data_IF_294224446558
#
_entry.id   IF_294224446558
#
_cell.length_a   1.000
_cell.length_b   1.000
_cell.length_c   1.000
_cell.angle_alpha   90.00
_cell.angle_beta   90.00
_cell.angle_gamma   90.00
#
_symmetry.space_group_name_H-M   'P 1'
#
loop_
_entity.id
_entity.type
_entity.pdbx_description
1 polymer ?
#
# COMPACT_ATOMS: atom_id res chain seq x y z
N UNK A 1 23.46 -22.27 -41.11
CA UNK A 1 24.34 -21.38 -40.11
C UNK A 1 23.74 -21.16 -38.87
N UNK A 2 23.63 -22.02 -37.69
CA UNK A 2 22.75 -21.86 -36.64
C UNK A 2 23.25 -20.79 -35.57
N UNK A 3 22.60 -19.80 -35.17
CA UNK A 3 23.21 -18.66 -34.80
C UNK A 3 22.22 -18.94 -33.12
N UNK A 4 23.20 -19.65 -32.47
CA UNK A 4 23.19 -20.26 -31.00
C UNK A 4 22.51 -18.72 -30.13
N UNK A 5 21.64 -18.25 -29.90
CA UNK A 5 21.06 -17.49 -29.04
C UNK A 5 21.91 -17.21 -27.86
N UNK A 6 22.78 -16.95 -27.61
CA UNK A 6 23.24 -16.79 -25.74
C UNK A 6 22.10 -16.18 -24.83
N UNK A 7 21.79 -16.92 -24.14
CA UNK A 7 21.33 -16.74 -22.85
C UNK A 7 21.66 -15.67 -21.82
N UNK A 8 20.33 -14.34 -21.94
CA UNK A 8 20.25 -13.56 -20.98
C UNK A 8 21.02 -14.01 -19.62
N UNK A 9 22.20 -13.02 -19.30
CA UNK A 9 22.97 -13.85 -18.53
C UNK A 9 21.26 -12.76 -16.81
N UNK A 10 21.20 -13.72 -16.22
CA UNK A 10 20.65 -13.06 -15.15
C UNK A 10 20.99 -12.33 -13.87
N UNK A 11 20.77 -11.16 -13.93
CA UNK A 11 21.26 -9.78 -13.13
C UNK A 11 21.02 -10.65 -11.33
N UNK A 12 21.89 -10.62 -10.77
CA UNK A 12 23.07 -11.33 -9.79
C UNK A 12 21.87 -10.86 -8.29
N UNK A 13 20.96 -11.32 -8.22
CA UNK A 13 20.30 -11.14 -6.68
C UNK A 13 21.57 -11.36 -5.56
N UNK A 14 21.33 -10.35 -4.45
CA UNK A 14 22.18 -10.60 -3.34
C UNK A 14 21.98 -11.74 -2.29
N UNK A 15 21.02 -12.47 -2.42
CA UNK A 15 20.50 -13.45 -1.84
C UNK A 15 20.20 -14.78 -2.41
N UNK A 16 19.72 -15.88 -1.73
CA UNK A 16 19.94 -16.97 -2.21
C UNK A 16 18.36 -17.65 -1.36
N UNK A 17 18.01 -18.57 -2.00
CA UNK A 17 16.70 -19.24 -1.34
C UNK A 17 16.95 -20.13 -1.20
N UNK A 18 17.09 -20.99 0.51
CA UNK A 18 17.21 -22.51 1.34
C UNK A 18 16.03 -22.98 1.28
N UNK A 19 15.98 -24.45 1.21
CA UNK A 19 14.86 -25.19 1.94
C UNK A 19 15.44 -25.90 3.21
N UNK A 20 14.21 -26.33 3.97
CA UNK A 20 15.34 -27.27 4.71
C UNK A 20 15.99 -27.78 5.06
N UNK A 21 16.12 -28.44 3.81
CA UNK A 21 17.16 -29.54 3.28
C UNK A 21 18.55 -29.36 3.25
N UNK A 22 18.46 -27.86 2.34
CA UNK A 22 19.66 -27.42 2.25
C UNK A 22 20.73 -26.74 3.22
N UNK A 23 19.48 -26.59 4.66
CA UNK A 23 19.69 -25.98 5.96
C UNK A 23 20.48 -27.46 6.58
N UNK A 24 19.65 -28.10 6.64
CA UNK A 24 20.54 -29.21 7.12
C UNK A 24 21.38 -30.13 6.33
N UNK A 25 21.83 -29.51 5.48
CA UNK A 25 23.08 -29.58 4.67
C UNK A 25 24.34 -28.93 5.29
N UNK A 26 23.56 -27.32 5.45
CA UNK A 26 24.82 -26.56 6.03
C UNK A 26 25.03 -26.63 7.42
N UNK A 27 23.90 -27.28 8.33
CA UNK A 27 24.17 -27.84 9.83
C UNK A 27 25.45 -29.22 9.67
N UNK A 28 25.00 -30.50 8.88
CA UNK A 28 26.14 -31.09 8.95
C UNK A 28 27.59 -31.06 8.15
N UNK A 29 27.99 -29.97 8.12
CA UNK A 29 29.21 -29.85 7.69
C UNK A 29 29.55 -28.52 8.47
N UNK A 30 29.06 -28.24 9.24
CA UNK A 30 29.69 -27.38 10.41
C UNK A 30 29.65 -28.39 11.71
N UNK A 31 28.54 -29.34 12.27
CA UNK A 31 28.69 -30.33 13.03
C UNK A 31 28.90 -31.51 13.15
N UNK A 32 30.47 -31.77 12.98
CA UNK A 32 30.89 -33.29 13.17
C UNK A 32 30.32 -33.95 13.78
N UNK A 33 29.51 -35.21 13.65
CA UNK A 33 28.43 -36.14 13.86
C UNK A 33 28.98 -36.67 15.32
N UNK A 34 27.84 -36.78 16.19
CA UNK A 34 27.61 -37.56 17.34
C UNK A 34 26.55 -38.23 17.09
N UNK A 35 26.78 -39.96 17.46
CA UNK A 35 25.72 -41.17 17.01
C UNK A 35 24.44 -40.43 18.29
N UNK A 36 23.12 -40.79 17.67
CA UNK A 36 22.19 -41.25 18.71
C UNK A 36 21.18 -41.82 17.54
N UNK A 37 20.49 -43.14 18.72
CA UNK A 37 20.25 -44.31 18.12
C UNK A 37 18.68 -44.08 17.43
N UNK A 38 18.00 -45.02 15.98
CA UNK A 38 17.33 -44.69 15.56
C UNK A 38 15.60 -45.87 16.46
N UNK A 39 14.92 -45.02 17.29
CA UNK A 39 13.78 -44.94 17.84
C UNK A 39 13.12 -44.50 17.86
N UNK A 40 12.58 -43.43 16.86
CA UNK A 40 11.07 -42.84 16.94
C UNK A 40 11.29 -41.57 15.22
N UNK A 41 10.95 -42.02 14.48
CA UNK A 41 10.81 -41.62 13.24
C UNK A 41 10.11 -39.92 13.43
N UNK A 42 8.93 -40.08 13.72
CA UNK A 42 7.87 -38.91 13.70
C UNK A 42 8.52 -38.08 14.68
N UNK A 43 9.29 -38.39 16.09
CA UNK A 43 9.84 -38.03 17.08
C UNK A 43 11.25 -36.76 16.44
N UNK A 44 11.93 -37.59 15.75
CA UNK A 44 12.78 -37.36 15.47
C UNK A 44 12.99 -36.16 13.98
N UNK A 45 11.87 -36.18 13.50
CA UNK A 45 11.43 -35.14 12.27
C UNK A 45 11.21 -33.94 12.75
N UNK A 46 10.37 -34.03 14.01
CA UNK A 46 10.15 -33.10 14.53
C UNK A 46 11.47 -31.83 15.35
N UNK A 47 11.99 -32.99 16.07
CA UNK A 47 13.17 -32.67 16.73
C UNK A 47 14.16 -32.31 15.22
N UNK A 48 14.26 -32.38 14.63
CA UNK A 48 15.15 -32.40 13.22
C UNK A 48 14.46 -30.56 12.70
N UNK A 49 13.15 -30.33 12.24
CA UNK A 49 12.86 -29.68 12.02
C UNK A 49 13.07 -28.36 13.27
N UNK A 50 12.97 -28.32 14.69
CA UNK A 50 13.34 -27.49 15.76
C UNK A 50 14.76 -26.83 15.83
N UNK A 51 15.18 -28.41 15.15
CA UNK A 51 16.82 -28.01 14.87
C UNK A 51 17.27 -27.39 13.77
N UNK A 52 16.34 -27.02 13.36
CA UNK A 52 16.98 -26.57 11.68
C UNK A 52 16.41 -24.85 12.19
N UNK A 53 14.97 -24.75 12.45
CA UNK A 53 14.56 -23.39 13.04
C UNK A 53 15.58 -22.48 14.14
N UNK A 54 15.94 -23.79 14.83
CA UNK A 54 16.86 -22.97 16.13
C UNK A 54 18.44 -22.48 15.26
N UNK A 55 18.44 -23.12 14.29
CA UNK A 55 20.16 -22.47 13.67
C UNK A 55 19.47 -21.60 12.94
N UNK A 56 18.90 -21.19 11.62
CA UNK A 56 18.54 -20.43 11.23
C UNK A 56 18.32 -18.98 11.93
N UNK A 57 17.63 -18.96 13.24
CA UNK A 57 17.52 -18.03 14.20
C UNK A 57 18.72 -17.51 14.78
N UNK A 58 19.53 -18.38 14.64
CA UNK A 58 21.21 -18.10 15.57
C UNK A 58 21.93 -17.17 14.79
N UNK A 59 22.01 -17.39 13.42
CA UNK A 59 21.99 -16.93 12.03
C UNK A 59 21.30 -16.08 11.33
N UNK A 60 20.36 -15.10 12.67
CA UNK A 60 19.35 -14.38 12.14
C UNK A 60 20.46 -13.03 11.46
N UNK A 61 21.40 -12.68 11.08
CA UNK A 61 22.04 -11.81 10.11
C UNK A 61 22.58 -12.24 8.89
N UNK A 62 22.66 -13.60 8.53
CA UNK A 62 23.29 -14.26 7.46
C UNK A 62 21.79 -15.08 6.87
N UNK A 63 20.46 -15.72 7.37
CA UNK A 63 19.59 -16.21 7.06
C UNK A 63 18.69 -15.97 7.90
N UNK A 64 17.19 -15.98 7.44
CA UNK A 64 16.47 -15.37 8.23
C UNK A 64 15.16 -16.22 6.98
N UNK A 65 14.54 -16.97 8.14
CA UNK A 65 12.90 -17.30 7.60
C UNK A 65 12.02 -16.49 6.76
N UNK A 66 11.33 -17.49 5.84
CA UNK A 66 10.10 -16.35 5.00
C UNK A 66 9.10 -16.09 6.45
N UNK A 67 8.31 -15.15 6.15
CA UNK A 67 7.27 -14.95 7.13
C UNK A 67 6.04 -15.22 6.97
N UNK A 68 5.95 -15.59 5.63
CA UNK A 68 4.84 -16.13 4.58
C UNK A 68 3.97 -17.51 5.40
N UNK A 69 2.72 -17.29 6.12
CA UNK A 69 2.16 -19.01 7.15
C UNK A 69 2.35 -19.83 6.03
N UNK A 70 2.83 -21.08 6.54
CA UNK A 70 3.11 -22.54 5.70
C UNK A 70 4.18 -22.45 4.99
N UNK A 71 4.99 -21.23 5.08
CA UNK A 71 6.32 -21.52 4.10
C UNK A 71 7.45 -21.78 5.16
N UNK A 72 8.04 -23.10 4.63
CA UNK A 72 9.23 -23.52 5.16
C UNK A 72 10.86 -23.21 4.28
N UNK A 73 10.91 -22.30 3.59
CA UNK A 73 11.94 -21.63 3.02
C UNK A 73 12.62 -20.61 3.90
N UNK A 74 13.93 -20.60 3.84
CA UNK A 74 14.65 -19.62 4.16
C UNK A 74 15.05 -18.52 3.15
N UNK A 75 16.05 -17.66 3.83
CA UNK A 75 16.61 -16.49 2.55
C UNK A 75 17.85 -16.69 3.19
N UNK A 76 19.26 -16.85 2.48
CA UNK A 76 20.16 -16.18 2.89
C UNK A 76 20.77 -15.45 1.95
N UNK A 77 20.93 -13.97 2.80
CA UNK A 77 21.50 -12.60 2.27
C UNK A 77 22.88 -12.89 2.77
N UNK A 78 23.66 -12.19 1.81
CA UNK A 78 25.13 -11.62 2.06
C UNK A 78 25.26 -10.67 2.01
N UNK A 79 25.72 -10.04 3.41
CA UNK A 79 25.86 -8.69 3.83
C UNK A 79 27.58 -8.22 2.87
N UNK A 80 28.04 -8.90 2.60
CA UNK A 80 28.79 -8.45 1.64
C UNK A 80 29.11 -7.35 0.89
N UNK A 81 27.85 -7.38 0.32
CA UNK A 81 27.48 -6.26 -0.83
C UNK A 81 26.80 -5.03 -0.43
N UNK A 82 26.47 -4.82 0.95
CA UNK A 82 25.83 -3.83 1.28
C UNK A 82 27.15 -2.16 1.69
N UNK A 83 27.02 -1.72 0.70
CA UNK A 83 28.18 -0.60 1.15
C UNK A 83 28.30 0.13 -0.43
N UNK A 84 27.52 0.45 -1.26
CA UNK A 84 27.41 1.54 -2.12
C UNK A 84 26.76 2.20 -3.32
N UNK A 85 25.50 1.41 -2.94
CA UNK A 85 24.25 1.84 -3.76
C UNK A 85 22.98 1.28 -2.66
N UNK A 86 22.15 2.18 -2.12
CA UNK A 86 20.86 2.21 -1.44
C UNK A 86 19.52 1.11 -2.22
N UNK A 87 20.46 -0.16 -2.59
CA UNK A 87 19.75 -1.30 -3.03
C UNK A 87 18.62 -1.09 -1.84
N UNK A 88 17.35 -1.59 -2.13
CA UNK A 88 16.55 -2.30 -1.23
C UNK A 88 16.34 -3.59 -0.81
N UNK A 89 16.62 -3.31 0.90
CA UNK A 89 16.37 -5.05 1.86
C UNK A 89 15.38 -6.10 0.90
N UNK A 90 14.58 -5.01 0.37
CA UNK A 90 13.39 -6.54 -0.05
C UNK A 90 13.87 -7.25 -0.60
N UNK A 91 13.47 -8.99 -0.07
CA UNK A 91 13.85 -9.93 -1.04
C UNK A 91 12.76 -10.91 -1.02
N UNK A 92 12.76 -12.14 -2.44
CA UNK A 92 11.50 -12.78 -2.40
C UNK A 92 11.84 -14.04 -2.36
N UNK A 93 11.16 -14.67 -1.67
CA UNK A 93 10.88 -16.18 -1.70
C UNK A 93 10.24 -16.78 -2.81
N UNK A 94 10.72 -18.05 -3.15
CA UNK A 94 10.06 -18.58 -3.82
C UNK A 94 8.28 -19.38 -3.87
N UNK A 95 7.77 -18.74 -2.39
CA UNK A 95 6.71 -18.63 -2.29
C UNK A 95 5.91 -17.33 -2.64
N UNK A 96 6.89 -16.71 -3.68
CA UNK A 96 6.33 -15.32 -3.99
C UNK A 96 6.33 -14.12 -3.30
N UNK A 97 5.77 -14.61 -1.64
CA UNK A 97 6.15 -13.84 -0.73
C UNK A 97 7.76 -12.43 -0.49
N UNK A 98 7.08 -11.49 -0.62
CA UNK A 98 8.40 -10.29 -0.62
C UNK A 98 8.55 -9.88 0.76
N UNK A 99 9.51 -9.45 1.49
CA UNK A 99 9.90 -9.12 2.73
C UNK A 99 10.77 -8.55 2.43
N UNK A 100 11.21 -7.49 3.63
CA UNK A 100 12.28 -6.92 3.86
C UNK A 100 13.08 -7.36 4.77
N UNK A 101 14.41 -7.42 3.99
CA UNK A 101 15.48 -8.16 5.08
C UNK A 101 15.89 -7.51 6.42
N UNK A 102 15.76 -6.40 6.22
CA UNK A 102 15.94 -5.52 7.71
C UNK A 102 14.76 -5.49 8.77
N UNK A 103 13.58 -5.45 8.33
CA UNK A 103 12.70 -5.29 9.55
C UNK A 103 11.83 -7.07 9.67
N UNK A 104 11.98 -7.68 8.40
CA UNK A 104 10.86 -8.69 8.00
C UNK A 104 9.44 -8.33 8.08
N UNK A 105 9.08 -6.97 8.06
CA UNK A 105 8.38 -6.78 7.42
C UNK A 105 7.41 -7.18 6.00
N UNK A 106 6.41 -6.85 5.58
CA UNK A 106 6.21 -7.26 3.99
C UNK A 106 7.15 -6.17 3.25
N UNK A 107 7.77 -6.44 1.63
CA UNK A 107 8.24 -5.69 0.96
C UNK A 107 7.80 -4.43 1.17
N UNK A 108 8.22 -3.14 1.19
CA UNK A 108 7.86 -1.58 1.69
C UNK A 108 8.88 -0.99 0.79
N UNK A 109 9.66 -1.18 -0.33
CA UNK A 109 10.37 -0.38 -1.02
C UNK A 109 9.24 0.53 -2.03
N UNK A 110 9.17 1.46 -1.55
CA UNK A 110 10.58 2.72 -1.46
C UNK A 110 10.43 3.52 -0.43
N UNK A 111 9.70 3.21 0.63
CA UNK A 111 9.50 3.78 2.01
C UNK A 111 10.43 2.47 3.36
N UNK A 112 11.43 3.47 3.83
CA UNK A 112 12.42 3.38 4.89
C UNK A 112 11.25 2.19 5.68
N UNK A 113 12.06 1.68 6.23
CA UNK A 113 11.73 0.78 7.66
C UNK A 113 11.21 1.35 8.76
N UNK A 114 11.34 2.49 9.13
CA UNK A 114 11.22 3.51 10.02
C UNK A 114 9.58 3.83 10.29
N UNK A 115 9.26 4.38 9.33
CA UNK A 115 8.39 5.01 8.83
C UNK A 115 7.21 3.93 8.38
N UNK A 116 7.50 2.91 8.07
CA UNK A 116 6.62 1.70 7.69
C UNK A 116 6.24 0.82 9.58
N UNK A 117 7.58 1.05 10.30
CA UNK A 117 7.09 0.29 11.78
C UNK A 117 6.55 1.85 12.47
N UNK A 118 6.22 2.90 11.76
CA UNK A 118 5.44 3.45 12.52
C UNK A 118 4.13 3.56 11.97
N UNK A 119 3.66 2.75 10.91
CA UNK A 119 2.43 3.10 10.08
C UNK A 119 1.85 1.63 10.85
N UNK A 120 2.48 0.54 11.06
CA UNK A 120 2.17 -0.48 11.69
C UNK A 120 1.98 -0.57 13.45
N UNK A 121 2.78 0.02 14.09
CA UNK A 121 2.18 0.66 15.30
C UNK A 121 1.26 1.24 15.08
N UNK A 122 0.83 2.44 14.46
CA UNK A 122 -0.22 3.40 14.61
C UNK A 122 -1.55 2.04 14.36
N UNK A 123 -1.63 1.30 13.26
CA UNK A 123 -2.78 0.63 12.91
C UNK A 123 -3.37 -0.75 13.78
N UNK A 124 -2.29 -0.90 14.81
CA UNK A 124 -2.10 -2.02 15.55
C UNK A 124 -2.51 -1.21 17.12
N UNK A 125 -2.09 -0.35 17.48
CA UNK A 125 -2.42 0.42 18.71
C UNK A 125 -4.39 1.00 18.14
N UNK A 126 -4.75 0.32 19.03
CA UNK A 126 -6.58 0.98 19.07
C UNK A 126 -6.34 1.96 19.49
N UNK A 127 -5.63 3.20 19.46
CA UNK A 127 -5.60 4.65 19.48
C UNK A 127 -6.65 5.37 18.62
N UNK A 128 -7.03 4.94 17.26
CA UNK A 128 -8.11 5.21 16.68
C UNK A 128 -9.20 4.91 17.87
N UNK A 129 -9.89 4.08 18.49
CA UNK A 129 -10.76 3.69 19.32
C UNK A 129 -10.65 5.01 19.90
N UNK A 130 -9.98 5.76 20.64
CA UNK A 130 -9.88 6.52 21.53
C UNK A 130 -9.99 7.86 21.24
N UNK A 131 -9.57 8.09 19.38
CA UNK A 131 -9.61 8.95 18.86
C UNK A 131 -11.06 9.54 18.21
N UNK A 132 -11.59 8.31 17.67
CA UNK A 132 -12.78 8.04 17.46
C UNK A 132 -13.77 8.19 18.51
N UNK A 133 -13.76 7.88 19.94
CA UNK A 133 -14.48 8.30 21.11
C UNK A 133 -14.21 9.80 21.22
N UNK A 134 -12.84 10.02 21.08
CA UNK A 134 -12.88 11.47 21.65
C UNK A 134 -13.75 12.69 20.51
N UNK A 135 -13.56 11.95 19.19
CA UNK A 135 -14.04 12.91 18.26
C UNK A 135 -16.20 12.78 18.22
N UNK A 136 -16.21 11.71 18.71
CA UNK A 136 -17.88 11.29 18.01
C UNK A 136 -18.76 11.05 19.54
N UNK A 137 -17.97 10.94 20.98
CA UNK A 137 -18.68 10.70 22.30
C UNK A 137 -18.38 12.06 22.88
N UNK A 138 -19.55 12.66 24.21
CA UNK A 138 -18.59 13.20 24.98
C UNK A 138 -19.37 12.42 26.14
N UNK A 139 -18.24 12.24 27.12
CA UNK A 139 -18.51 10.99 28.48
C UNK A 139 -19.50 12.09 29.69
N UNK A 140 -20.33 10.96 30.18
CA UNK A 140 -21.38 11.49 30.75
C UNK A 140 -20.79 12.16 32.03
N UNK A 141 -21.26 13.36 32.60
CA UNK A 141 -21.03 14.08 33.92
C UNK A 141 -21.13 13.14 35.43
N UNK A 142 -22.03 12.20 35.13
CA UNK A 142 -22.04 11.55 36.30
C UNK A 142 -21.26 10.32 36.63
N UNK A 143 -20.97 9.22 35.45
CA UNK A 143 -20.55 7.91 35.37
C UNK A 143 -19.01 8.40 34.42
N UNK A 144 -18.63 9.24 33.68
CA UNK A 144 -17.63 9.32 32.93
C UNK A 144 -17.77 8.69 31.50
N UNK A 145 -18.84 7.06 31.15
CA UNK A 145 -19.17 6.87 29.83
C UNK A 145 -18.97 7.65 29.04
N UNK A 146 -18.32 7.63 27.72
CA UNK A 146 -18.64 8.01 26.70
C UNK A 146 -19.70 8.14 25.99
N UNK A 147 -20.72 8.78 25.38
CA UNK A 147 -21.71 8.38 25.20
C UNK A 147 -21.57 9.23 23.66
N UNK A 148 -22.36 8.65 23.01
CA UNK A 148 -22.62 8.88 21.30
C UNK A 148 -23.77 10.21 21.26
N UNK A 149 -23.78 11.16 20.49
CA UNK A 149 -25.07 11.83 20.01
C UNK A 149 -25.73 11.09 18.84
N UNK A 150 -27.47 10.81 19.75
CA UNK A 150 -27.84 10.26 18.42
C UNK A 150 -28.95 11.80 17.96
N UNK A 151 -28.22 12.14 16.76
CA UNK A 151 -29.06 12.32 15.56
C UNK A 151 -30.43 13.88 15.85
N UNK A 152 -29.80 14.33 16.54
CA UNK A 152 -30.80 15.88 16.75
C UNK A 152 -30.96 16.16 18.28
N UNK A 153 -31.31 15.24 19.14
CA UNK A 153 -31.58 15.97 19.80
C UNK A 153 -30.69 16.13 21.09
N UNK A 154 -30.76 17.56 21.90
CA UNK A 154 -29.69 18.26 22.69
C UNK A 154 -29.79 17.22 24.45
N UNK A 155 -30.87 16.63 24.53
CA UNK A 155 -31.31 16.09 25.83
C UNK A 155 -30.28 14.52 25.69
N UNK A 156 -30.22 14.37 26.64
CA UNK A 156 -28.91 12.83 26.43
C UNK A 156 -28.91 12.54 27.43
N UNK A 157 -29.56 10.58 27.79
CA UNK A 157 -29.70 10.17 28.61
C UNK A 157 -28.81 8.43 28.71
N UNK A 158 -28.03 9.00 29.75
CA UNK A 158 -26.69 7.79 29.65
C UNK A 158 -27.43 6.59 30.07
N UNK A 159 -26.91 5.64 29.43
CA UNK A 159 -27.26 4.36 29.09
C UNK A 159 -27.65 3.27 30.66
N UNK A 160 -27.92 2.42 31.35
CA UNK A 160 -27.53 2.21 32.34
C UNK A 160 -26.98 1.35 32.47
N UNK A 161 -26.53 1.40 34.21
CA UNK A 161 -27.03 1.45 34.99
C UNK A 161 -26.79 3.05 35.49
N UNK A 162 -26.26 4.39 34.71
CA UNK A 162 -26.19 4.88 35.15
C UNK A 162 -27.26 6.24 35.05
N UNK A 163 -28.28 6.14 34.12
CA UNK A 163 -29.45 6.75 33.76
C UNK A 163 -29.19 8.47 33.51
N UNK A 164 -28.20 9.01 33.87
CA UNK A 164 -28.62 10.43 34.14
C UNK A 164 -28.83 10.87 32.89
N UNK A 165 -29.93 12.15 32.71
CA UNK A 165 -30.14 12.67 32.12
C UNK A 165 -29.53 14.50 31.78
N UNK A 166 -28.90 14.43 31.00
CA UNK A 166 -27.76 15.95 30.81
C UNK A 166 -27.88 16.38 29.51
N UNK A 167 -27.54 17.99 29.45
CA UNK A 167 -27.35 18.34 28.06
C UNK A 167 -26.03 18.12 27.37
N UNK A 168 -26.28 17.90 26.17
CA UNK A 168 -25.15 17.61 25.55
C UNK A 168 -23.88 18.84 25.00
N UNK A 169 -24.79 20.50 25.25
CA UNK A 169 -23.91 21.42 25.06
C UNK A 169 -23.24 21.45 26.18
N UNK A 170 -23.85 21.78 27.85
CA UNK A 170 -22.91 22.33 28.94
C UNK A 170 -23.04 21.36 29.90
N UNK A 171 -23.02 19.89 29.40
CA UNK A 171 -22.75 18.62 30.34
C UNK A 171 -23.66 19.08 31.23
N UNK A 172 -24.27 19.86 31.81
CA UNK A 172 -24.95 19.95 33.30
C UNK A 172 -26.62 19.21 33.45
N UNK A 173 -26.90 18.76 34.51
CA UNK A 173 -27.99 18.02 34.39
C UNK A 173 -29.40 18.52 33.92
N UNK A 174 -29.63 17.94 33.34
CA UNK A 174 -31.02 18.51 32.12
C UNK A 174 -32.53 19.06 33.28
N UNK A 175 -32.53 18.53 34.35
CA UNK A 175 -33.58 19.02 35.46
C UNK A 175 -33.46 20.23 35.40
N UNK A 176 -31.97 20.90 35.72
CA UNK A 176 -32.39 21.94 35.85
C UNK A 176 -32.18 23.06 34.42
N UNK A 177 -32.81 22.30 33.30
CA UNK A 177 -32.98 23.26 31.67
C UNK A 177 -34.18 23.63 31.73
N UNK A 178 -34.63 24.83 31.32
CA UNK A 178 -35.93 25.09 31.29
C UNK A 178 -35.61 26.95 30.56
N UNK A 179 -37.22 27.13 30.84
CA UNK A 179 -37.60 29.14 30.06
C UNK A 179 -36.29 29.90 30.37
N UNK A 180 -35.63 29.62 31.66
CA UNK A 180 -34.98 30.49 32.30
C UNK A 180 -33.50 30.56 31.37
N UNK A 181 -32.93 29.18 30.83
CA UNK A 181 -32.04 28.99 30.62
C UNK A 181 -31.85 28.90 28.43
N UNK A 182 -32.20 29.51 28.34
CA UNK A 182 -32.74 29.55 26.77
C UNK A 182 -33.78 28.58 26.45
N UNK A 183 -34.60 28.00 26.89
CA UNK A 183 -35.71 26.87 25.82
C UNK A 183 -35.02 25.68 26.27
N UNK A 184 -36.09 24.82 25.34
CA UNK A 184 -35.69 23.07 25.27
C UNK A 184 -34.69 23.24 24.24
N UNK A 185 -34.52 24.15 23.12
CA UNK A 185 -33.71 24.21 22.35
C UNK A 185 -32.33 24.90 22.11
N UNK A 186 -32.07 25.93 22.89
CA UNK A 186 -31.06 26.77 23.25
C UNK A 186 -30.58 26.35 24.62
N UNK A 187 -28.76 26.74 24.83
CA UNK A 187 -28.50 26.58 26.54
C UNK A 187 -27.69 28.32 26.43
N UNK A 188 -28.15 28.64 26.89
CA UNK A 188 -27.24 30.34 27.55
C UNK A 188 -26.18 30.06 28.53
N UNK A 189 -26.72 28.72 28.99
CA UNK A 189 -25.09 28.62 30.08
C UNK A 189 -24.05 27.92 28.95
N UNK A 190 -24.17 27.58 28.13
CA UNK A 190 -23.30 27.04 27.24
C UNK A 190 -22.66 28.51 26.75
N UNK A 191 -23.72 29.15 25.82
CA UNK A 191 -22.84 30.66 25.10
C UNK A 191 -22.28 31.40 26.28
N UNK A 192 -22.53 31.57 27.59
CA UNK A 192 -21.83 32.37 28.53
C UNK A 192 -20.45 32.09 28.91
N UNK A 193 -20.29 30.30 29.03
CA UNK A 193 -19.53 29.57 29.22
C UNK A 193 -18.28 29.45 28.20
N UNK A 194 -18.85 29.67 26.51
CA UNK A 194 -18.44 30.10 25.34
C UNK A 194 -17.76 31.40 25.15
N UNK A 195 -18.28 32.19 25.81
CA UNK A 195 -17.45 33.62 25.81
C UNK A 195 -16.50 33.88 27.14
N UNK A 196 -16.47 32.90 27.63
CA UNK A 196 -15.32 32.88 29.13
C UNK A 196 -14.36 32.20 28.58
N UNK A 197 -14.09 31.62 27.22
CA UNK A 197 -12.97 30.98 26.88
C UNK A 197 -12.60 29.37 27.25
N UNK A 198 -13.59 28.74 28.21
CA UNK A 198 -13.32 27.63 29.16
C UNK A 198 -13.53 26.66 27.73
N UNK A 199 -14.35 26.48 26.90
CA UNK A 199 -14.87 25.39 25.98
C UNK A 199 -13.84 25.47 24.78
N UNK A 200 -13.43 26.65 23.71
CA UNK A 200 -12.37 26.77 23.09
C UNK A 200 -11.24 25.88 22.97
N UNK A 201 -10.29 25.40 24.13
CA UNK A 201 -9.27 24.71 24.37
C UNK A 201 -10.18 23.07 23.89
N UNK A 202 -11.25 22.87 24.49
CA UNK A 202 -11.68 21.37 24.57
C UNK A 202 -12.76 20.96 23.34
N UNK A 203 -12.60 22.15 22.24
CA UNK A 203 -13.41 21.78 21.26
C UNK A 203 -12.21 22.46 19.73
N UNK A 204 -11.61 23.07 20.33
CA UNK A 204 -10.19 23.00 19.41
C UNK A 204 -9.41 21.69 19.36
N UNK A 205 -9.54 20.61 20.75
CA UNK A 205 -9.09 19.22 20.70
C UNK A 205 -9.67 18.32 20.08
N UNK A 206 -10.99 18.80 20.14
CA UNK A 206 -11.96 17.48 19.43
C UNK A 206 -11.72 17.69 17.98
N UNK A 207 -12.00 19.32 17.58
CA UNK A 207 -11.90 19.49 16.04
C UNK A 207 -10.58 18.68 15.36
N UNK A 208 -9.26 19.19 15.89
CA UNK A 208 -7.55 18.54 16.18
C UNK A 208 -7.85 16.90 15.84
N UNK A 209 -8.87 16.35 16.78
CA UNK A 209 -8.61 14.60 16.94
C UNK A 209 -9.26 14.29 15.79
N UNK A 210 -10.71 15.11 15.55
CA UNK A 210 -11.25 14.53 14.38
C UNK A 210 -10.62 14.93 13.22
N UNK A 211 -9.98 16.06 12.81
CA UNK A 211 -9.11 16.19 11.46
C UNK A 211 -8.12 15.50 11.53
N UNK A 212 -7.83 15.14 12.07
CA UNK A 212 -6.17 14.20 12.61
C UNK A 212 -6.60 12.34 12.68
N UNK A 213 -8.27 12.11 13.04
CA UNK A 213 -8.43 10.71 12.64
C UNK A 213 -9.05 10.91 10.97
N UNK A 214 -9.68 12.03 11.06
CA UNK A 214 -10.13 12.40 8.94
C UNK A 214 -9.05 11.69 8.08
N UNK A 215 -7.96 12.60 8.96
CA UNK A 215 -6.72 12.50 7.43
C UNK A 215 -6.22 11.26 7.70
N UNK A 216 -6.46 10.25 8.90
CA UNK A 216 -5.19 8.51 9.26
C UNK A 216 -6.52 8.06 7.94
N UNK A 217 -7.80 8.40 8.81
CA UNK A 217 -8.94 7.34 7.60
C UNK A 217 -8.41 7.69 6.14
N UNK A 218 -8.62 8.67 5.47
CA UNK A 218 -8.62 8.66 4.06
C UNK A 218 -7.32 8.18 3.62
N UNK A 219 -6.10 8.07 4.45
CA UNK A 219 -4.76 7.27 3.65
C UNK A 219 -4.35 5.74 4.38
N UNK A 220 -5.67 5.32 5.66
CA UNK A 220 -5.82 3.87 5.73
C UNK A 220 -6.64 3.09 4.98
N UNK A 221 -7.47 4.03 4.54
CA UNK A 221 -8.55 3.12 3.59
C UNK A 221 -8.13 2.82 2.23
N UNK A 222 -7.57 3.84 1.76
CA UNK A 222 -6.47 3.61 0.20
C UNK A 222 -5.24 2.71 0.56
N UNK A 223 -4.74 2.57 1.46
CA UNK A 223 -3.03 1.56 2.00
C UNK A 223 -4.05 0.02 1.88
N UNK A 224 -5.56 0.18 2.68
CA UNK A 224 -5.98 -1.04 2.82
C UNK A 224 -6.81 -1.56 1.81
N UNK A 225 -7.15 -1.02 0.67
CA UNK A 225 -7.81 -0.76 -0.33
C UNK A 225 -6.71 -1.42 -1.73
N UNK A 226 -5.22 -0.60 -1.44
CA UNK A 226 -4.40 -1.16 -2.56
C UNK A 226 -3.73 -2.64 -1.89
N UNK A 227 -3.85 -3.01 -0.98
CA UNK A 227 -3.56 -4.67 -0.53
C UNK A 227 -4.92 -5.48 -0.36
N UNK A 228 -6.26 -4.89 -0.78
CA UNK A 228 -7.40 -5.92 -0.76
C UNK A 228 -6.55 -6.17 -2.45
N UNK A 229 -6.61 -5.01 -3.23
CA UNK A 229 -6.77 -5.35 -4.86
C UNK A 229 -4.90 -6.05 -5.19
N UNK A 230 -3.89 -5.88 -4.11
CA UNK A 230 -3.31 -6.84 -4.68
C UNK A 230 -3.58 -8.24 -4.15
N UNK A 231 -4.41 -8.67 -3.08
CA UNK A 231 -4.87 -9.95 -2.61
C UNK A 231 -5.39 -10.64 -4.03
N UNK A 232 -6.50 -9.79 -4.65
CA UNK A 232 -7.50 -10.06 -5.75
C UNK A 232 -6.45 -10.74 -6.97
N UNK A 233 -5.53 -9.42 -7.04
CA UNK A 233 -4.55 -10.05 -8.71
C UNK A 233 -3.88 -10.38 -8.80
N UNK A 234 -3.48 -10.82 -6.88
CA UNK A 234 -2.39 -12.36 -6.85
C UNK A 234 -3.52 -13.54 -7.31
N UNK A 235 -4.52 -14.09 -6.80
CA UNK A 235 -5.31 -14.82 -7.07
C UNK A 235 -5.95 -14.79 -8.64
N UNK A 236 -5.85 -13.89 -9.57
CA UNK A 236 -6.26 -13.35 -10.80
C UNK A 236 -5.36 -13.93 -11.49
N UNK A 237 -3.53 -13.78 -11.07
CA UNK A 237 -2.47 -14.11 -11.36
C UNK A 237 -2.15 -15.54 -11.39
N UNK A 238 -2.65 -16.05 -10.14
CA UNK A 238 -2.70 -17.54 -10.28
C UNK A 238 -3.66 -18.36 -11.20
N UNK A 239 -4.82 -17.88 -11.09
CA UNK A 239 -5.79 -18.59 -11.98
C UNK A 239 -5.37 -18.64 -13.65
N UNK A 240 -5.09 -17.36 -13.92
CA UNK A 240 -4.48 -16.90 -15.20
C UNK A 240 -3.05 -17.90 -15.62
N UNK A 241 -2.49 -17.85 -14.31
CA UNK A 241 -1.24 -19.23 -15.10
C UNK A 241 -1.45 -20.47 -14.97
N UNK A 242 -2.37 -21.15 -14.11
CA UNK A 242 -2.90 -22.44 -13.98
C UNK A 242 -4.17 -23.15 -15.41
N UNK A 243 -5.06 -21.46 -15.68
CA UNK A 243 -6.08 -22.49 -16.35
C UNK A 243 -6.14 -21.15 -17.28
N UNK A 244 -6.17 -20.11 -17.57
CA UNK A 244 -6.72 -19.41 -18.62
C UNK A 244 -5.71 -19.12 -19.68
N UNK A 245 -4.04 -19.50 -19.47
CA UNK A 245 -3.26 -18.92 -20.03
C UNK A 245 -3.13 -20.31 -21.44
N UNK A 246 -3.43 -21.35 -20.99
CA UNK A 246 -3.55 -22.37 -21.76
C UNK A 246 -4.92 -22.27 -22.82
N UNK A 247 -5.70 -21.89 -22.29
CA UNK A 247 -7.20 -21.98 -22.73
C UNK A 247 -6.66 -20.07 -23.76
N UNK A 248 -6.37 -19.68 -23.70
CA UNK A 248 -6.45 -18.34 -24.38
C UNK A 248 -5.25 -19.22 -25.73
N UNK A 249 -3.99 -19.93 -25.24
CA UNK A 249 -3.03 -20.96 -26.77
C UNK A 249 -3.47 -21.46 -27.51
N UNK A 250 -4.45 -22.33 -27.10
CA UNK A 250 -5.62 -22.97 -27.36
C UNK A 250 -6.43 -22.07 -28.20
N UNK A 251 -6.87 -21.36 -28.12
CA UNK A 251 -8.31 -20.76 -28.62
C UNK A 251 -7.61 -19.67 -29.91
N UNK A 252 -6.50 -19.23 -29.21
CA UNK A 252 -5.66 -18.06 -30.33
C UNK A 252 -4.59 -18.87 -31.03
N UNK A 253 -4.68 -20.06 -31.34
CA UNK A 253 -3.46 -20.84 -31.86
C UNK A 253 -2.32 -20.17 -31.77
N UNK A 254 -1.85 -19.43 -30.35
CA UNK A 254 -0.68 -18.87 -29.83
C UNK A 254 0.34 -19.97 -29.69
N UNK A 255 1.63 -19.62 -29.49
CA UNK A 255 2.68 -20.66 -28.71
C UNK A 255 2.74 -19.94 -27.69
N UNK A 256 3.25 -21.10 -26.37
CA UNK A 256 3.43 -20.74 -24.91
C UNK A 256 3.90 -19.05 -24.53
N UNK A 257 5.14 -18.83 -25.73
CA UNK A 257 5.92 -17.80 -25.20
C UNK A 257 5.13 -16.38 -25.71
N UNK A 258 4.52 -16.61 -26.53
CA UNK A 258 4.00 -15.22 -27.44
C UNK A 258 2.44 -14.81 -26.57
N UNK A 259 2.43 -15.64 -25.49
CA UNK A 259 1.21 -15.71 -24.24
C UNK A 259 1.89 -15.02 -22.94
N UNK A 260 3.12 -15.07 -23.00
CA UNK A 260 3.83 -14.57 -21.27
C UNK A 260 3.09 -13.33 -21.18
N UNK A 261 3.34 -12.31 -21.92
CA UNK A 261 2.96 -11.28 -21.88
C UNK A 261 1.87 -10.93 -20.67
N UNK A 262 0.75 -11.29 -20.97
CA UNK A 262 -0.02 -11.45 -19.95
C UNK A 262 -0.04 -11.62 -18.33
N UNK A 263 1.10 -12.43 -18.33
CA UNK A 263 1.82 -12.99 -16.96
C UNK A 263 2.19 -11.79 -16.69
N UNK A 264 3.35 -11.34 -17.40
CA UNK A 264 3.84 -10.21 -17.23
C UNK A 264 3.35 -9.19 -16.33
N UNK A 265 1.91 -8.83 -17.08
CA UNK A 265 0.94 -7.39 -17.10
C UNK A 265 0.63 -7.82 -15.54
N UNK A 266 0.36 -8.69 -15.16
CA UNK A 266 -0.09 -9.06 -14.15
C UNK A 266 0.59 -9.13 -12.41
N UNK A 267 1.69 -9.51 -12.93
CA UNK A 267 3.17 -9.54 -11.97
C UNK A 267 3.38 -7.69 -11.69
N UNK A 268 3.52 -7.16 -13.00
CA UNK A 268 3.26 -6.21 -13.43
C UNK A 268 2.33 -5.00 -12.03
N UNK A 269 1.12 -5.91 -12.36
CA UNK A 269 -0.33 -4.94 -11.63
C UNK A 269 -0.19 -5.45 -10.07
N UNK A 270 0.42 -6.77 -9.77
CA UNK A 270 0.58 -7.03 -8.18
C UNK A 270 1.60 -5.78 -7.56
N UNK A 271 2.94 -6.05 -8.19
CA UNK A 271 3.97 -4.68 -7.92
C UNK A 271 3.85 -4.34 -7.63
N UNK A 272 2.84 -2.90 -8.65
CA UNK A 272 2.60 -1.24 -8.65
C UNK A 272 1.43 -1.12 -7.48
N UNK A 273 0.12 -2.74 -7.02
CA UNK A 273 -0.53 -2.23 -6.14
C UNK A 273 0.29 -2.20 -4.72
N UNK A 274 1.71 -3.20 -4.74
CA UNK A 274 2.49 -3.08 -3.65
C UNK A 274 2.77 -1.68 -3.04
N UNK A 275 3.14 -1.38 -4.30
CA UNK A 275 4.16 0.09 -4.00
C UNK A 275 2.89 1.11 -3.67
N UNK A 276 2.05 1.44 -4.31
CA UNK A 276 0.98 2.62 -3.84
C UNK A 276 0.32 2.40 -2.26
N UNK A 277 0.29 0.86 -2.09
CA UNK A 277 0.27 0.90 -0.42
C UNK A 277 0.77 1.45 0.27
N UNK A 278 2.31 1.28 -0.47
CA UNK A 278 3.02 2.08 1.06
C UNK A 278 3.61 3.35 0.70
N UNK A 279 3.06 4.04 -0.31
CA UNK A 279 3.04 5.46 -0.81
C UNK A 279 2.14 6.26 -0.27
N UNK A 280 0.74 5.80 0.53
CA UNK A 280 0.15 6.05 1.36
C UNK A 280 0.60 6.27 2.76
N UNK A 281 1.68 5.33 3.39
CA UNK A 281 1.96 5.25 4.12
C UNK A 281 3.09 6.89 4.55
N UNK A 282 3.90 6.22 2.86
CA UNK A 282 4.80 7.28 3.51
C UNK A 282 4.10 8.67 3.33
N UNK A 283 3.25 9.42 2.50
CA UNK A 283 2.52 10.23 2.38
C UNK A 283 1.76 10.98 3.94
N UNK A 284 0.89 10.00 4.14
CA UNK A 284 0.73 10.49 5.95
C UNK A 284 1.73 11.22 6.71
N UNK A 285 3.28 10.58 6.51
CA UNK A 285 3.84 11.07 7.15
C UNK A 285 4.87 12.08 6.82
N UNK A 286 4.26 12.61 5.14
CA UNK A 286 5.43 13.86 4.50
C UNK A 286 4.65 15.06 5.59
N UNK A 287 6.11 15.82 6.09
CA UNK A 287 5.35 17.42 6.24
C UNK A 287 4.89 18.20 5.51
N UNK A 288 4.00 18.89 6.40
CA UNK A 288 2.97 19.96 5.69
C UNK A 288 4.03 21.08 5.33
N UNK A 289 4.91 21.08 6.06
CA UNK A 289 5.57 22.28 5.89
C UNK A 289 6.12 22.21 4.20
N UNK A 290 6.55 21.15 3.39
CA UNK A 290 6.90 20.48 2.91
C UNK A 290 5.99 20.62 1.45
N UNK A 291 5.14 22.03 0.84
CA UNK A 291 4.24 21.77 0.38
C UNK A 291 4.82 21.42 -1.10
N UNK A 292 5.86 21.78 -1.75
CA UNK A 292 6.12 21.61 -3.23
C UNK A 292 6.69 20.37 -3.11
N UNK A 293 7.28 19.65 -2.18
CA UNK A 293 7.38 17.91 -1.96
C UNK A 293 6.24 17.34 -2.52
N UNK A 294 4.87 17.66 -1.48
CA UNK A 294 3.77 17.10 -1.50
C UNK A 294 2.79 17.55 -2.80
N UNK A 295 3.12 18.20 -3.09
CA UNK A 295 2.17 18.46 -4.61
C UNK A 295 3.12 17.62 -6.02
N UNK A 296 4.66 17.41 -5.78
CA UNK A 296 4.94 16.70 -6.69
C UNK A 296 4.95 15.73 -6.46
N UNK A 297 4.95 14.89 -5.10
CA UNK A 297 4.56 13.66 -5.04
C UNK A 297 3.49 13.05 -5.34
N UNK A 298 2.32 14.15 -5.00
CA UNK A 298 0.67 13.97 -5.58
C UNK A 298 0.61 13.59 -7.19
N UNK A 299 1.44 14.81 -7.45
CA UNK A 299 1.35 14.41 -9.18
C UNK A 299 1.83 12.78 -9.98
N UNK A 300 3.17 12.34 -9.42
CA UNK A 300 3.74 11.12 -9.37
C UNK A 300 2.70 10.12 -9.39
N UNK A 301 2.10 10.28 -8.01
CA UNK A 301 0.97 8.85 -7.52
C UNK A 301 0.21 8.85 -8.46
N UNK A 302 -0.64 10.44 -8.68
CA UNK A 302 -1.83 10.64 -9.63
C UNK A 302 -1.62 9.62 -10.90
N UNK A 303 -0.62 10.01 -11.51
CA UNK A 303 -0.05 9.64 -12.71
C UNK A 303 0.30 7.89 -12.77
N UNK A 304 1.02 7.42 -11.82
CA UNK A 304 0.99 5.85 -11.59
C UNK A 304 -0.25 5.35 -11.22
N UNK A 305 -0.97 5.72 -10.21
CA UNK A 305 -2.26 5.48 -10.29
C UNK A 305 -3.31 5.28 -11.67
N UNK A 306 -3.27 6.28 -12.07
CA UNK A 306 -4.27 6.64 -13.75
C UNK A 306 -3.42 5.42 -14.92
N UNK A 307 -1.83 5.02 -15.05
CA UNK A 307 -1.41 4.39 -15.36
C UNK A 307 -2.18 3.15 -14.94
N UNK A 308 -1.81 2.62 -13.82
CA UNK A 308 -1.93 1.11 -12.97
C UNK A 308 -3.51 0.67 -13.09
N UNK A 309 -4.59 1.99 -13.49
CA UNK A 309 -6.15 1.35 -13.36
C UNK A 309 -5.93 0.97 -14.69
N UNK A 310 -5.41 1.56 -15.82
CA UNK A 310 -5.64 1.59 -17.29
C UNK A 310 -5.45 0.13 -17.20
N UNK A 311 -3.60 -0.35 -16.90
CA UNK A 311 -3.01 -1.58 -17.42
C UNK A 311 -4.16 -2.38 -16.80
N UNK A 312 -4.79 -2.19 -15.31
CA UNK A 312 -5.42 -3.22 -14.53
C UNK A 312 -7.07 -3.45 -15.64
N UNK A 313 -7.51 -2.65 -16.21
CA UNK A 313 -8.86 -2.63 -16.71
C UNK A 313 -8.56 -3.46 -18.07
N UNK A 314 -7.38 -3.36 -19.06
CA UNK A 314 -7.43 -4.43 -19.85
C UNK A 314 -6.72 -5.78 -19.77
N UNK A 315 -6.07 -5.45 -18.67
CA UNK A 315 -5.45 -6.92 -18.11
C UNK A 315 -6.89 -8.39 -17.86
N UNK A 316 -8.33 -7.43 -16.74
CA UNK A 316 -9.04 -7.70 -16.39
C UNK A 316 -9.94 -7.78 -17.00
N UNK A 317 -11.09 -6.48 -18.14
CA UNK A 317 -11.43 -6.87 -19.21
C UNK A 317 -12.04 -6.75 -20.53
N UNK A 318 -10.39 -6.70 -20.98
CA UNK A 318 -10.57 -6.35 -22.37
C UNK A 318 -10.07 -8.08 -22.72
N UNK A 319 -9.10 -8.91 -21.86
CA UNK A 319 -8.77 -10.21 -21.84
C UNK A 319 -9.70 -11.34 -22.05
N UNK A 320 -10.87 -11.10 -21.16
CA UNK A 320 -12.12 -11.62 -21.40
C UNK A 320 -12.52 -11.81 -22.91
N UNK A 321 -12.96 -11.11 -23.34
CA UNK A 321 -13.36 -10.98 -25.11
C UNK A 321 -12.25 -12.19 -25.80
N UNK A 322 -11.06 -12.40 -25.82
CA UNK A 322 -10.46 -13.34 -26.41
C UNK A 322 -10.19 -15.11 -25.07
N UNK A 323 -10.42 -14.93 -23.92
CA UNK A 323 -10.83 -16.21 -23.52
C UNK A 323 -12.20 -16.48 -24.31
N UNK A 324 -13.08 -15.68 -24.69
CA UNK A 324 -14.53 -16.48 -24.75
C UNK A 324 -14.47 -16.50 -26.62
N UNK A 325 -14.28 -15.61 -27.35
CA UNK A 325 -14.49 -15.28 -29.07
C UNK A 325 -12.77 -15.89 -29.67
N UNK A 326 -12.52 -16.49 -30.57
CA UNK A 326 -11.72 -16.52 -31.67
C UNK A 326 -11.15 -15.35 -32.46
N UNK A 327 -10.48 -14.80 -32.08
CA UNK A 327 -9.58 -13.65 -32.63
C UNK A 327 -8.60 -13.35 -32.90
N UNK A 328 -7.90 -14.47 -33.58
CA UNK A 328 -6.71 -14.70 -33.81
C UNK A 328 -6.21 -13.50 -34.07
N UNK A 329 -6.89 -12.77 -34.66
CA UNK A 329 -6.44 -11.67 -36.47
C UNK A 329 -6.04 -10.16 -35.56
N UNK A 330 -6.53 -9.96 -34.59
CA UNK A 330 -6.95 -8.55 -33.63
C UNK A 330 -6.00 -9.42 -32.40
N UNK A 331 -5.94 -9.95 -31.88
CA UNK A 331 -4.99 -10.54 -30.48
C UNK A 331 -3.50 -9.87 -30.51
N UNK A 332 -2.72 -9.70 -31.92
CA UNK A 332 -1.84 -9.26 -32.08
C UNK A 332 -1.77 -7.39 -31.76
N UNK A 333 -2.97 -7.08 -31.74
CA UNK A 333 -2.66 -5.54 -31.45
C UNK A 333 -3.45 -5.67 -29.98
N UNK A 334 -4.16 -6.53 -29.49
CA UNK A 334 -4.38 -6.49 -27.90
C UNK A 334 -2.73 -7.28 -27.53
N UNK A 335 -2.01 -7.98 -27.88
CA UNK A 335 -0.60 -8.08 -27.40
C UNK A 335 0.37 -6.82 -27.14
N UNK A 336 0.28 -5.84 -28.49
CA UNK A 336 0.99 -4.64 -28.37
C UNK A 336 0.46 -3.87 -27.52
N UNK A 337 -0.68 -3.74 -27.40
CA UNK A 337 -1.71 -2.98 -26.22
C UNK A 337 -1.25 -3.13 -24.77
N UNK A 338 -1.07 -4.25 -24.33
CA UNK A 338 -1.22 -4.78 -22.95
C UNK A 338 0.05 -4.56 -22.65
N UNK A 339 1.11 -4.81 -23.17
CA UNK A 339 2.55 -4.72 -23.16
C UNK A 339 3.52 -3.54 -23.42
N UNK A 340 2.74 -2.85 -24.13
CA UNK A 340 2.71 -0.89 -23.79
C UNK A 340 1.95 -0.48 -22.93
N UNK A 341 0.78 -0.51 -21.86
CA UNK A 341 0.87 -0.78 -21.00
C UNK A 341 1.60 -1.13 -19.82
N UNK A 342 1.58 -1.97 -20.29
CA UNK A 342 2.71 -2.43 -18.72
C UNK A 342 4.22 -1.78 -18.72
N UNK A 343 5.05 -1.47 -19.80
CA UNK A 343 6.17 -0.74 -19.41
C UNK A 343 5.79 0.22 -19.44
N UNK A 344 4.51 1.20 -19.70
CA UNK A 344 4.29 2.66 -19.21
C UNK A 344 4.19 2.80 -18.46
N UNK A 345 3.25 1.85 -17.36
CA UNK A 345 2.69 1.42 -15.88
C UNK A 345 4.20 1.39 -15.20
N UNK A 346 5.25 0.36 -15.43
CA UNK A 346 6.22 0.39 -15.07
C UNK A 346 7.15 1.44 -14.61
N UNK A 347 7.16 2.14 -16.19
CA UNK A 347 8.33 3.45 -15.86
C UNK A 347 7.58 4.62 -15.11
N UNK A 348 6.22 5.01 -14.56
CA UNK A 348 5.68 5.27 -13.74
C UNK A 348 5.96 4.96 -12.37
N UNK A 349 5.80 4.09 -11.91
CA UNK A 349 6.14 3.43 -10.94
C UNK A 349 7.80 3.85 -10.81
N UNK A 350 8.86 3.31 -11.84
CA UNK A 350 10.20 3.44 -11.51
C UNK A 350 10.52 4.67 -10.97
N UNK A 351 9.87 5.72 -12.11
CA UNK A 351 9.98 6.98 -11.60
C UNK A 351 9.64 7.72 -9.85
N UNK A 352 8.39 6.63 -10.04
CA UNK A 352 7.83 7.23 -8.38
C UNK A 352 8.65 6.84 -7.38
N UNK A 353 9.59 5.31 -7.70
CA UNK A 353 9.99 4.96 -6.41
C UNK A 353 11.50 5.58 -6.71
N UNK A 354 11.69 5.91 -7.63
CA UNK A 354 13.39 7.12 -7.85
C UNK A 354 13.06 8.18 -7.25
N UNK A 355 12.13 8.77 -7.02
CA UNK A 355 11.41 9.82 -6.32
C UNK A 355 11.51 10.28 -5.22
N UNK A 356 10.92 8.80 -4.64
CA UNK A 356 10.68 8.79 -3.51
C UNK A 356 12.03 8.64 -2.54
N UNK A 357 12.86 7.32 -2.66
CA UNK A 357 13.83 6.93 -2.78
C UNK A 357 15.42 7.83 -2.29
N UNK A 358 15.21 9.25 -3.13
CA UNK A 358 15.80 10.50 -3.36
C UNK A 358 15.34 11.46 -2.41
N UNK A 359 14.53 11.24 -1.56
CA UNK A 359 13.37 12.33 -0.81
C UNK A 359 12.71 13.53 -1.40
N UNK A 360 12.92 13.67 -2.37
CA UNK A 360 12.02 14.32 -3.72
C UNK A 360 13.25 15.51 -3.97
N UNK A 361 14.28 15.37 -4.14
CA UNK A 361 15.32 16.48 -4.20
C UNK A 361 15.01 17.18 -5.68
N UNK A 362 14.41 16.42 -6.51
CA UNK A 362 13.80 16.77 -7.53
C UNK A 362 13.24 18.52 -7.70
N UNK A 363 12.45 18.58 -6.31
CA UNK A 363 11.46 20.01 -6.16
C UNK A 363 12.60 20.95 -6.12
N UNK A 364 13.84 21.00 -5.70
CA UNK A 364 14.37 22.00 -5.57
C UNK A 364 15.77 22.26 -6.58
N UNK A 365 15.60 21.50 -7.41
CA UNK A 365 16.00 21.17 -8.69
C UNK A 365 15.53 22.11 -9.83
N UNK A 366 14.50 22.67 -9.64
CA UNK A 366 13.57 23.58 -10.04
C UNK A 366 13.49 25.21 -10.16
N UNK A 367 15.12 25.71 -9.84
CA UNK A 367 16.01 27.35 -10.41
C UNK A 367 16.75 26.99 -11.38
N UNK A 368 17.08 25.57 -12.00
CA UNK A 368 17.63 25.53 -13.27
C UNK A 368 17.16 24.75 -14.65
N UNK A 369 16.68 25.75 -15.53
CA UNK A 369 15.74 24.69 -17.03
C UNK A 369 17.39 24.20 -17.48
N UNK A 370 16.74 23.03 -17.73
CA UNK A 370 18.06 21.81 -18.06
C UNK A 370 17.30 21.43 -19.66
N UNK A 371 17.77 21.62 -20.50
CA UNK A 371 17.48 20.77 -21.82
C UNK A 371 17.00 19.55 -21.62
N UNK A 372 16.11 19.16 -22.44
CA UNK A 372 16.28 17.64 -22.66
C UNK A 372 16.46 17.73 -24.22
N UNK A 373 17.90 17.05 -24.14
CA UNK A 373 18.35 16.49 -25.89
C UNK A 373 17.22 15.43 -26.56
N UNK A 374 16.31 15.97 -27.10
CA UNK A 374 15.58 15.30 -27.71
C UNK A 374 16.37 14.98 -29.42
N UNK A 375 16.07 13.93 -29.51
CA UNK A 375 17.02 13.88 -31.43
C UNK A 375 15.82 13.29 -32.09
N UNK A 376 15.81 14.51 -32.98
CA UNK A 376 15.55 14.45 -34.07
C UNK A 376 13.63 13.99 -34.62
N UNK A 377 12.72 14.47 -35.52
CA UNK A 377 11.77 14.91 -36.33
C UNK A 377 11.98 15.81 -37.13
N UNK A 378 11.80 15.68 -38.34
CA UNK A 378 12.00 16.48 -39.82
C UNK A 378 10.81 17.17 -40.00
N UNK A 379 10.63 18.80 -40.09
CA UNK A 379 9.98 19.78 -40.79
C UNK A 379 9.45 19.12 -41.97
N UNK A 380 8.52 19.43 -41.64
CA UNK A 380 7.13 20.40 -43.02
C UNK A 380 5.81 20.61 -42.33
N UNK A 381 5.02 21.78 -42.11
CA UNK A 381 5.29 22.70 -43.41
C UNK A 381 3.63 23.68 -42.60
N UNK A 382 3.46 24.74 -43.11
CA UNK A 382 3.27 26.18 -42.68
C UNK A 382 1.12 25.77 -42.36
N UNK A 383 0.84 26.48 -41.64
CA UNK A 383 -0.60 27.14 -41.75
C UNK A 383 -1.41 27.86 -40.57
N UNK A 384 -1.31 29.16 -40.27
CA UNK A 384 -1.86 29.70 -39.87
C UNK A 384 -3.29 30.38 -40.15
N UNK A 385 -4.04 30.48 -38.49
CA UNK A 385 -5.13 31.40 -38.51
C UNK A 385 -5.50 31.45 -37.07
N UNK A 386 -5.75 32.37 -36.58
CA UNK A 386 -6.08 33.24 -35.62
C UNK A 386 -7.72 32.85 -34.60
N UNK A 387 -7.77 33.17 -33.57
CA UNK A 387 -8.52 32.79 -32.98
C UNK A 387 -8.50 33.22 -31.14
N UNK A 388 -9.78 34.45 -30.90
CA UNK A 388 -9.27 34.35 -29.71
C UNK A 388 -10.29 33.60 -28.79
N UNK A 389 -9.79 34.06 -27.78
CA UNK A 389 -10.95 33.21 -26.57
C UNK A 389 -10.40 33.40 -25.39
N UNK A 390 -10.94 34.19 -24.15
CA UNK A 390 -10.99 34.87 -22.76
C UNK A 390 -11.29 33.51 -22.01
N UNK A 391 -10.53 33.29 -20.82
CA UNK A 391 -11.18 32.34 -19.54
C UNK A 391 -10.65 30.79 -19.50
N UNK A 392 -9.93 30.71 -18.11
CA UNK A 392 -10.27 30.80 -17.12
C UNK A 392 -9.91 29.57 -16.45
N UNK A 393 -9.06 29.77 -14.97
CA UNK A 393 -8.76 28.45 -14.11
C UNK A 393 -10.18 27.85 -13.87
N UNK A 394 -10.51 26.43 -13.59
CA UNK A 394 -11.11 25.85 -12.35
C UNK A 394 -11.09 24.36 -13.30
N UNK A 395 -10.14 23.36 -12.43
CA UNK A 395 -10.05 21.81 -12.62
C UNK A 395 -9.83 21.31 -11.37
N UNK A 396 -10.74 21.54 -10.50
CA UNK A 396 -11.07 20.56 -9.25
C UNK A 396 -12.45 19.98 -9.32
N UNK A 397 -13.17 19.22 -10.25
CA UNK A 397 -14.34 18.56 -9.49
C UNK A 397 -14.13 17.36 -10.76
N UNK A 398 -15.11 16.46 -9.97
CA UNK A 398 -15.46 14.66 -10.47
C UNK A 398 -14.48 13.64 -9.97
N UNK A 399 -14.55 12.43 -9.55
CA UNK A 399 -15.75 11.70 -9.24
C UNK A 399 -15.87 11.17 -8.20
N UNK A 400 -16.88 11.46 -6.94
CA UNK A 400 -18.10 10.40 -6.92
C UNK A 400 -19.06 10.28 -7.20
N UNK A 401 -19.76 9.27 -7.44
CA UNK A 401 -21.22 8.86 -7.77
C UNK A 401 -20.87 7.66 -8.13
N UNK A 402 -21.06 6.36 -7.05
CA UNK A 402 -22.04 5.50 -6.67
C UNK A 402 -23.28 5.08 -7.41
N UNK A 403 -23.67 4.20 -7.20
CA UNK A 403 -24.36 2.88 -8.00
C UNK A 403 -24.80 1.86 -7.53
#
# INVERSE_FOLDING_TARGET
MEAAEKPLKPQKQNYAILSEADIGELQKKEMIKKHVDDDDAISWQKYGRCLVRSYVEAQQNKIKWCPAPGCDYAVKFDIGRIGRSGISNDVKCDCSYGFCWSCAEEAHRPVDCATVAKWILKNSAESENTNWILANSKPCPKCKRPIEKNHGCMHMTCTRPCNFQFCWLCLGAWSEHGERTGGYYACNRYETAKQKGAYDVTERRREMAKNSLEQYTHYYERWAANQKSRQKALADLHQMQAVQLDQIREKQCQIHGQVMFIIDAWKQIVECRRVLKWTYAYAYYLPERERAKREFFEYLQGEAESGLERLHQCAEKELEIYLNEDLSKEFDEFRTKLAGLTSVTKNYFENLVQALENNLEDVDSKGGCGKVVGAGSKSFGEGCSKGSGKRGNNIWNWICLKG
#
